data_IF_665958392939
#
_entry.id   IF_665958392939
#
_cell.length_a   1.000
_cell.length_b   1.000
_cell.length_c   1.000
_cell.angle_alpha   90.00
_cell.angle_beta   90.00
_cell.angle_gamma   90.00
#
_symmetry.space_group_name_H-M   'P 1'
#
loop_
_entity.id
_entity.type
_entity.pdbx_description
1 polymer ?
#
# COMPACT_ATOMS: atom_id res chain seq x y z
N UNK A 1 15.35 -6.29 9.43
CA UNK A 1 14.01 -6.82 8.54
C UNK A 1 13.11 -5.42 8.36
N UNK A 2 12.83 -4.91 7.21
CA UNK A 2 12.03 -4.24 7.02
C UNK A 2 10.76 -4.43 6.94
N UNK A 3 9.55 -4.00 7.08
CA UNK A 3 8.03 -4.58 6.41
C UNK A 3 7.41 -3.31 6.26
N UNK A 4 7.17 -3.19 4.82
CA UNK A 4 6.43 -2.24 4.62
C UNK A 4 4.51 -2.00 4.59
N UNK A 5 4.39 -1.23 5.00
CA UNK A 5 3.08 -0.78 5.00
C UNK A 5 1.88 0.02 4.46
N UNK A 6 1.04 -0.30 3.92
CA UNK A 6 0.01 0.88 3.41
C UNK A 6 -0.35 2.09 3.72
N UNK A 7 0.22 3.70 3.60
CA UNK A 7 -0.47 4.40 4.03
C UNK A 7 -1.63 5.06 4.20
N UNK A 8 -2.84 5.70 4.08
CA UNK A 8 -3.88 6.18 4.18
C UNK A 8 -4.25 6.32 2.58
N UNK A 9 -3.14 6.96 1.54
CA UNK A 9 -2.95 7.47 0.46
C UNK A 9 -2.72 6.22 -0.14
N UNK A 10 -2.06 5.24 -0.06
CA UNK A 10 -1.99 3.86 -0.79
C UNK A 10 -3.42 3.22 -0.40
N UNK A 11 -3.97 3.37 0.83
CA UNK A 11 -5.20 2.06 0.91
C UNK A 11 -6.55 3.06 -0.02
N UNK A 12 -6.96 4.09 -0.17
CA UNK A 12 -7.49 5.18 -1.02
C UNK A 12 -7.16 4.68 -2.14
N UNK A 13 -6.07 4.36 -2.66
CA UNK A 13 -5.53 4.25 -4.53
C UNK A 13 -5.98 2.99 -4.69
N UNK A 14 -5.61 2.22 -3.42
CA UNK A 14 -5.74 0.65 -3.85
C UNK A 14 -7.26 0.12 -3.67
N UNK A 15 -8.44 0.84 -3.41
CA UNK A 15 -9.63 0.89 -2.68
C UNK A 15 -10.59 1.35 -4.37
N UNK A 16 -9.40 2.53 -5.22
CA UNK A 16 -10.66 3.21 -5.96
C UNK A 16 -10.47 2.60 -7.39
N UNK A 17 -11.24 2.39 -7.76
CA UNK A 17 -11.59 2.34 -9.23
C UNK A 17 -11.08 2.96 -10.43
N UNK A 18 -10.84 4.41 -10.44
CA UNK A 18 -9.53 4.73 -11.04
C UNK A 18 -8.93 5.17 -10.03
N UNK A 19 -7.59 3.99 -10.16
CA UNK A 19 -6.38 4.35 -9.88
C UNK A 19 -5.62 5.75 -10.84
N UNK A 20 -5.22 6.27 -10.29
CA UNK A 20 -4.70 7.42 -11.14
C UNK A 20 -2.76 6.58 -11.28
N UNK A 21 -2.95 5.84 -10.95
CA UNK A 21 -1.65 4.30 -10.28
C UNK A 21 -1.20 3.76 -11.36
N UNK A 22 -0.43 3.32 -12.76
CA UNK A 22 -0.50 2.38 -13.33
C UNK A 22 -0.84 1.21 -12.72
N UNK A 23 -1.53 0.42 -14.05
CA UNK A 23 -1.87 -1.23 -13.15
C UNK A 23 -1.13 -2.18 -12.67
N UNK A 24 0.10 -2.21 -13.35
CA UNK A 24 1.12 -3.08 -12.49
C UNK A 24 1.87 -2.51 -11.27
N UNK A 25 1.84 -1.18 -11.04
CA UNK A 25 1.92 -0.20 -9.65
C UNK A 25 0.97 -0.66 -8.15
N UNK A 26 -0.24 -0.72 -9.09
CA UNK A 26 -1.63 -1.21 -8.30
C UNK A 26 -1.61 -2.62 -7.96
N UNK A 27 -1.18 -3.30 -9.05
CA UNK A 27 -1.07 -4.64 -8.57
C UNK A 27 0.19 -4.94 -6.72
N UNK A 28 1.64 -4.30 -7.43
CA UNK A 28 2.12 -3.83 -6.77
C UNK A 28 1.95 -3.44 -5.03
N UNK A 29 1.00 -3.14 -5.02
CA UNK A 29 0.60 -1.76 -3.60
C UNK A 29 -0.61 -3.03 -3.44
N UNK A 30 -1.25 -4.19 -4.12
CA UNK A 30 -2.36 -4.37 -3.14
C UNK A 30 -1.58 -5.81 -2.61
N UNK A 31 -0.45 -6.06 -2.76
CA UNK A 31 0.50 -7.22 -2.15
C UNK A 31 1.05 -6.31 -1.17
N UNK A 32 1.11 -5.30 -1.12
CA UNK A 32 1.53 -4.49 0.34
C UNK A 32 0.45 -5.30 1.78
N UNK A 33 0.76 -6.06 2.61
CA UNK A 33 0.00 -6.43 3.35
C UNK A 33 0.31 -6.11 5.07
N UNK A 34 1.64 -5.66 5.20
CA UNK A 34 2.30 -5.35 6.54
C UNK A 34 2.52 -6.40 7.06
N UNK A 35 2.49 -7.65 6.94
CA UNK A 35 2.73 -9.15 7.04
C UNK A 35 4.41 -9.47 6.68
N UNK A 36 4.27 -9.28 4.91
CA UNK A 36 5.41 -9.73 4.40
C UNK A 36 6.64 -9.09 4.52
N UNK A 37 7.76 -9.39 4.82
CA UNK A 37 9.13 -8.36 4.79
C UNK A 37 9.20 -8.04 3.52
N UNK A 38 10.29 -6.81 3.26
CA UNK A 38 10.71 -6.24 2.34
C UNK A 38 11.43 -7.50 1.21
N UNK A 39 12.09 -8.41 1.60
CA UNK A 39 12.81 -8.95 0.63
C UNK A 39 12.11 -9.97 0.14
N UNK A 40 10.93 -10.78 1.02
CA UNK A 40 9.89 -11.76 0.43
C UNK A 40 9.04 -10.75 -0.45
N UNK A 41 8.64 -9.72 -0.59
CA UNK A 41 8.03 -8.80 -1.35
C UNK A 41 8.43 -8.78 -2.51
N UNK A 42 9.82 -8.15 -2.59
CA UNK A 42 10.52 -7.92 -3.79
C UNK A 42 10.50 -9.55 -4.68
N UNK A 43 10.94 -10.07 -3.87
CA UNK A 43 10.69 -11.74 -4.53
C UNK A 43 9.48 -12.17 -5.27
N UNK A 44 8.75 -11.73 -4.45
CA UNK A 44 6.92 -12.04 -4.94
C UNK A 44 6.50 -10.99 -6.10
N UNK A 45 7.16 -9.65 -6.26
CA UNK A 45 7.28 -8.70 -7.51
C UNK A 45 8.16 -9.40 -8.52
N UNK A 46 8.60 -9.60 -8.02
CA UNK A 46 9.61 -10.36 -9.64
C UNK A 46 9.25 -11.43 -10.08
N UNK A 47 8.55 -12.85 -9.05
CA UNK A 47 7.94 -13.81 -9.58
C UNK A 47 6.43 -13.47 -10.36
N UNK A 48 6.03 -11.89 -10.17
CA UNK A 48 4.99 -11.72 -11.27
C UNK A 48 4.84 -10.57 -12.33
N UNK A 49 6.44 -10.47 -12.33
CA UNK A 49 6.81 -9.99 -13.63
C UNK A 49 7.02 -8.51 -13.63
N UNK A 50 6.83 -7.65 -12.39
CA UNK A 50 6.67 -6.82 -11.86
C UNK A 50 8.34 -6.37 -11.39
N UNK A 51 8.76 -4.80 -12.00
CA UNK A 51 10.49 -4.30 -11.55
C UNK A 51 10.54 -4.39 -10.39
N UNK A 52 11.57 -4.40 -9.85
CA UNK A 52 11.76 -4.39 -7.70
C UNK A 52 11.87 -3.04 -7.71
N UNK A 53 11.77 -1.69 -8.91
CA UNK A 53 11.78 -0.43 -8.84
C UNK A 53 10.24 -0.01 -8.24
N UNK A 54 9.04 -0.98 -8.82
CA UNK A 54 8.23 -0.72 -8.13
C UNK A 54 7.79 -0.38 -6.75
N UNK A 55 8.73 -1.06 -5.95
CA UNK A 55 8.24 -0.55 -4.51
C UNK A 55 9.12 0.73 -4.28
N UNK A 56 9.98 1.40 -4.69
CA UNK A 56 10.67 2.49 -4.61
C UNK A 56 9.88 3.95 -5.17
N UNK A 57 9.63 3.01 -5.75
CA UNK A 57 7.92 4.38 -6.61
C UNK A 57 7.09 4.32 -5.49
N UNK A 58 6.29 3.38 -5.57
CA UNK A 58 5.23 3.44 -4.11
C UNK A 58 5.83 4.09 -2.91
N UNK A 59 6.91 3.94 -2.51
CA UNK A 59 7.39 4.38 -1.24
C UNK A 59 7.58 6.51 -1.65
N UNK A 60 8.48 6.44 -2.49
CA UNK A 60 8.55 7.54 -3.23
C UNK A 60 7.53 8.82 -3.28
N UNK A 61 6.04 8.01 -3.87
CA UNK A 61 4.96 8.25 -4.08
C UNK A 61 4.00 8.60 -2.87
N UNK A 62 4.72 8.03 -1.53
CA UNK A 62 4.28 7.97 -0.44
C UNK A 62 2.94 6.86 -0.51
N UNK A 63 2.70 6.27 -0.93
CA UNK A 63 1.50 5.32 -1.08
C UNK A 63 1.68 3.67 -0.14
N UNK A 64 3.03 3.59 -0.01
CA UNK A 64 3.74 2.84 1.09
C UNK A 64 4.88 3.06 2.23
N UNK A 65 4.73 2.96 3.48
CA UNK A 65 5.71 3.12 4.34
C UNK A 65 6.39 2.22 4.62
N UNK A 66 7.94 2.41 5.42
CA UNK A 66 8.45 1.18 5.92
C UNK A 66 8.23 1.43 7.24
N UNK A 67 7.54 0.41 7.88
CA UNK A 67 7.42 -0.54 8.72
C UNK A 67 8.20 -0.35 9.64
N UNK A 68 9.13 0.96 10.41
CA UNK A 68 10.09 1.11 11.24
C UNK A 68 9.38 0.91 12.29
N UNK A 69 9.94 -0.13 13.24
CA UNK A 69 9.65 -0.85 14.49
C UNK A 69 10.17 -0.19 15.53
N UNK A 70 9.72 0.76 15.60
CA UNK A 70 9.90 1.89 16.74
C UNK A 70 8.61 2.06 17.47
N UNK A 71 8.44 0.45 17.71
CA UNK A 71 7.26 0.64 18.98
C UNK A 71 6.99 1.93 20.15
N UNK A 72 6.04 2.60 20.18
CA UNK A 72 5.59 2.82 21.72
C UNK A 72 4.53 1.39 21.86
N UNK A 73 4.21 0.55 22.04
CA UNK A 73 2.88 0.08 22.02
C UNK A 73 1.54 1.23 22.91
N UNK A 74 0.95 1.44 21.93
CA UNK A 74 -0.13 2.57 21.91
C UNK A 74 -0.89 3.93 21.24
N UNK A 75 -0.94 3.19 19.88
CA UNK A 75 -1.70 4.04 19.22
C UNK A 75 -1.71 3.42 18.03
N UNK A 76 -2.59 2.77 18.36
CA UNK A 76 -4.18 2.33 17.10
C UNK A 76 -4.62 3.67 16.40
N UNK A 77 -4.13 4.20 15.34
CA UNK A 77 -5.13 5.00 14.68
C UNK A 77 -6.39 4.40 14.75
N UNK A 78 -7.14 5.62 15.64
CA UNK A 78 -8.81 5.15 15.51
C UNK A 78 -9.41 5.70 14.23
N UNK A 79 -9.79 4.26 14.18
CA UNK A 79 -10.48 4.50 12.91
C UNK A 79 -12.04 5.38 13.16
N UNK A 80 -12.19 6.37 11.99
CA UNK A 80 -13.42 7.10 11.54
C UNK A 80 -13.48 6.74 10.40
N UNK A 81 -14.11 5.16 10.33
CA UNK A 81 -14.87 4.72 9.30
C UNK A 81 -16.74 5.86 8.52
N UNK A 82 -15.91 6.75 7.99
CA UNK A 82 -16.72 7.66 7.22
C UNK A 82 -17.12 7.39 6.05
N UNK A 83 -18.23 5.82 6.52
CA UNK A 83 -19.10 5.89 4.81
C UNK A 83 -19.53 6.60 4.25
N UNK A 84 -19.32 7.54 3.73
CA UNK A 84 -20.28 8.55 2.57
C UNK A 84 -20.63 8.00 1.41
N UNK A 85 -21.38 7.08 1.32
CA UNK A 85 -22.00 6.91 0.23
C UNK A 85 -22.38 8.18 -0.66
N UNK A 86 -21.93 8.49 -1.70
CA UNK A 86 -22.92 9.25 -2.94
C UNK A 86 -21.77 8.86 -4.12
N UNK A 87 -22.58 7.81 -4.86
CA UNK A 87 -22.60 7.49 -6.44
C UNK A 87 -23.88 7.71 -6.27
N UNK A 88 -24.84 8.67 -6.53
CA UNK A 88 -26.19 8.61 -6.85
C UNK A 88 -26.44 8.63 -8.26
N UNK A 89 -26.74 8.37 -9.37
CA UNK A 89 -26.97 8.71 -10.55
C UNK A 89 -27.04 10.07 -11.50
N UNK A 90 -26.24 10.03 -12.55
CA UNK A 90 -27.26 10.96 -13.27
C UNK A 90 -26.72 10.15 -14.70
#
# INVERSE_FOLDING_TARGET
>A
MVTYIKTAKGRLEAMSCRASLDLRLNSALLMVDGVTDSDALVAALQAAGLPPDSLSVLEARGYIAPLVQRLPRGVLPDLPLAADAHCAAN
#
